data_IF_704908793074
#
_entry.id   IF_704908793074
#
_cell.length_a   1.000
_cell.length_b   1.000
_cell.length_c   1.000
_cell.angle_alpha   90.00
_cell.angle_beta   90.00
_cell.angle_gamma   90.00
#
_symmetry.space_group_name_H-M   'P 1'
#
loop_
_entity.id
_entity.type
_entity.pdbx_description
1 polymer ?
#
# COMPACT_ATOMS: atom_id res chain seq x y z
N UNK A 1 -10.34 -16.15 4.11
CA UNK A 1 -10.09 -16.08 4.89
C UNK A 1 -10.23 -18.20 5.02
N UNK A 2 -11.54 -18.51 5.28
CA UNK A 2 -11.93 -19.79 5.57
C UNK A 2 -11.06 -21.24 5.13
N UNK A 3 -10.84 -21.10 3.41
CA UNK A 3 -10.03 -21.90 2.61
C UNK A 3 -8.49 -22.07 3.33
N UNK A 4 -8.09 -20.96 4.14
CA UNK A 4 -6.68 -21.11 4.90
C UNK A 4 -6.21 -21.15 6.38
N UNK A 5 -7.88 -21.49 7.38
CA UNK A 5 -8.14 -21.57 8.61
C UNK A 5 -6.87 -22.78 9.18
N UNK A 6 -6.82 -23.64 8.67
CA UNK A 6 -6.23 -24.80 8.82
C UNK A 6 -4.71 -24.53 8.98
N UNK A 7 -4.23 -23.74 7.62
CA UNK A 7 -3.23 -23.66 7.37
C UNK A 7 -2.36 -21.98 8.25
N UNK A 8 -3.19 -21.63 9.03
CA UNK A 8 -2.93 -20.43 10.07
C UNK A 8 -2.37 -21.03 10.96
N UNK A 9 -4.20 -21.63 11.44
CA UNK A 9 -3.73 -22.15 13.15
C UNK A 9 -3.02 -23.12 13.08
N UNK A 10 -2.30 -24.13 12.18
CA UNK A 10 -1.00 -24.97 11.90
C UNK A 10 -0.20 -24.49 11.78
N UNK A 11 0.55 -23.10 11.70
CA UNK A 11 1.96 -22.61 11.15
C UNK A 11 2.66 -23.00 12.15
N UNK A 12 4.04 -23.61 11.94
CA UNK A 12 4.76 -23.69 12.79
C UNK A 12 5.42 -22.73 13.41
N UNK A 13 5.59 -21.43 12.84
CA UNK A 13 6.01 -20.15 13.06
C UNK A 13 7.35 -19.80 13.13
N UNK A 14 7.98 -20.66 12.16
CA UNK A 14 9.48 -20.66 11.80
C UNK A 14 9.66 -19.81 10.71
N UNK A 15 10.60 -19.08 11.00
CA UNK A 15 11.25 -18.12 9.93
C UNK A 15 12.52 -18.65 9.25
N UNK A 16 11.53 -19.04 8.35
CA UNK A 16 12.79 -19.44 6.89
C UNK A 16 12.80 -18.18 6.11
N UNK A 17 13.66 -17.06 6.01
CA UNK A 17 13.73 -16.29 4.82
C UNK A 17 13.49 -16.71 3.55
N UNK A 18 12.58 -16.77 2.33
CA UNK A 18 12.50 -17.09 1.40
C UNK A 18 11.75 -18.30 0.97
N UNK A 19 11.60 -18.52 1.94
CA UNK A 19 10.21 -20.33 2.22
C UNK A 19 9.24 -19.80 2.13
N UNK A 20 8.06 -19.78 1.84
CA UNK A 20 6.74 -19.71 2.29
C UNK A 20 6.45 -21.14 2.44
N UNK A 21 5.64 -21.40 3.21
CA UNK A 21 4.75 -22.70 3.38
C UNK A 21 3.80 -22.97 2.26
N UNK A 22 3.97 -24.12 1.66
CA UNK A 22 3.32 -24.44 0.23
C UNK A 22 1.77 -24.38 0.30
N UNK A 23 1.50 -24.53 1.84
CA UNK A 23 -0.11 -24.36 2.40
C UNK A 23 -0.71 -22.92 2.07
N UNK A 24 0.44 -22.08 1.94
CA UNK A 24 0.07 -20.74 1.59
C UNK A 24 -0.35 -20.30 0.13
N UNK A 25 0.22 -21.08 -0.69
CA UNK A 25 0.17 -20.95 -1.88
C UNK A 25 -1.06 -20.50 -2.81
N UNK A 26 -1.10 -19.65 -3.41
CA UNK A 26 -2.12 -19.24 -3.80
C UNK A 26 -2.38 -19.55 -5.98
N UNK A 27 -0.83 -18.89 -6.15
CA UNK A 27 -0.56 -18.84 -7.87
C UNK A 27 1.03 -18.95 -7.86
N UNK A 28 1.11 -19.84 -8.98
CA UNK A 28 2.66 -19.53 -9.34
C UNK A 28 2.54 -19.64 -11.13
N UNK A 29 3.90 -18.85 -11.34
CA UNK A 29 4.06 -18.31 -12.65
C UNK A 29 5.35 -18.23 -12.88
N UNK A 30 5.83 -19.79 -13.28
CA UNK A 30 7.84 -19.77 -13.20
C UNK A 30 8.41 -19.82 -12.24
N UNK A 31 9.64 -18.91 -11.52
CA UNK A 31 9.73 -17.83 -10.90
C UNK A 31 9.09 -17.41 -9.43
N UNK A 32 8.01 -16.72 -9.99
CA UNK A 32 7.08 -15.68 -9.03
C UNK A 32 5.71 -16.66 -8.37
N UNK A 33 6.11 -16.56 -7.40
CA UNK A 33 4.83 -16.85 -6.33
C UNK A 33 3.88 -15.91 -5.64
N UNK A 34 2.64 -16.27 -5.82
CA UNK A 34 1.84 -15.53 -5.14
C UNK A 34 1.42 -16.45 -3.92
N UNK A 35 1.30 -15.65 -2.32
CA UNK A 35 0.87 -16.61 -1.19
C UNK A 35 -0.12 -15.63 -0.56
N UNK A 36 -1.32 -16.36 -0.12
CA UNK A 36 -2.14 -15.74 0.79
C UNK A 36 -1.51 -15.04 2.25
N UNK A 37 -1.72 -13.56 2.30
CA UNK A 37 -1.81 -13.24 3.18
C UNK A 37 -3.60 -12.93 4.07
N UNK A 38 -3.73 -12.80 5.56
CA UNK A 38 -5.12 -12.54 6.09
C UNK A 38 -5.56 -11.34 5.74
N UNK A 39 -5.60 -10.68 4.89
CA UNK A 39 -5.51 -9.03 4.52
C UNK A 39 -6.89 -9.08 3.86
N UNK A 40 -7.70 -9.57 4.17
CA UNK A 40 -9.44 -9.89 3.04
C UNK A 40 -9.97 -8.58 3.62
N UNK A 41 -9.98 -7.88 4.74
CA UNK A 41 -10.56 -6.99 5.21
C UNK A 41 -10.80 -5.55 4.69
N UNK A 42 -11.78 -5.03 3.47
CA UNK A 42 -11.71 -4.10 3.30
C UNK A 42 -12.39 -2.43 3.92
N UNK A 43 -11.68 -1.39 4.73
CA UNK A 43 -12.35 -0.34 5.46
C UNK A 43 -12.83 0.22 4.43
N UNK A 44 -14.26 0.08 4.02
CA UNK A 44 -15.55 0.79 3.35
C UNK A 44 -15.79 2.38 3.71
N UNK A 45 -15.10 2.45 4.69
CA UNK A 45 -15.43 3.79 5.32
C UNK A 45 -14.09 4.82 4.93
N UNK A 46 -13.18 4.08 4.62
CA UNK A 46 -11.67 4.83 4.07
C UNK A 46 -12.14 5.76 3.53
N UNK A 47 -11.26 6.64 3.72
CA UNK A 47 -11.32 8.67 2.63
C UNK A 47 -10.33 8.71 1.72
N UNK A 48 -9.31 7.85 2.84
CA UNK A 48 -7.89 7.67 1.70
C UNK A 48 -7.30 6.23 1.72
N UNK A 49 -6.93 5.99 0.70
CA UNK A 49 -6.43 4.97 -0.06
C UNK A 49 -4.60 5.09 -0.21
N UNK A 50 -3.61 4.42 0.67
CA UNK A 50 -2.83 4.11 0.68
C UNK A 50 -1.89 3.24 -0.17
N UNK A 51 -1.81 2.67 -1.40
CA UNK A 51 -1.44 2.08 -2.56
C UNK A 51 -0.11 1.56 -2.11
N UNK A 52 0.50 0.23 -1.81
CA UNK A 52 1.89 -0.44 -1.68
C UNK A 52 2.01 -0.77 -3.19
N UNK A 53 3.42 -1.72 -3.24
CA UNK A 53 3.62 -2.72 -4.51
C UNK A 53 2.53 -3.59 -4.03
N UNK A 54 3.10 -4.61 -2.71
CA UNK A 54 3.16 -5.41 -2.53
C UNK A 54 3.20 -5.80 -0.99
N UNK A 55 2.89 -6.69 -0.46
CA UNK A 55 2.95 -7.33 1.41
C UNK A 55 4.82 -7.71 0.86
N UNK A 56 5.48 -7.63 1.85
CA UNK A 56 6.48 -8.55 1.92
C UNK A 56 6.86 -9.44 3.13
N UNK A 57 8.04 -10.16 2.87
CA UNK A 57 7.80 -11.20 4.01
C UNK A 57 7.50 -10.90 5.88
N UNK A 58 8.04 -9.44 5.74
CA UNK A 58 7.63 -9.29 7.72
C UNK A 58 6.03 -8.57 7.82
N UNK A 59 5.68 -8.52 6.98
CA UNK A 59 4.20 -7.97 6.73
C UNK A 59 3.38 -9.49 7.16
N UNK A 60 3.55 -10.41 6.31
CA UNK A 60 3.28 -11.80 5.78
C UNK A 60 3.27 -12.47 7.38
N UNK A 61 4.44 -12.88 7.89
CA UNK A 61 5.09 -13.53 9.02
C UNK A 61 4.04 -13.15 10.20
N UNK A 62 4.27 -11.32 10.24
CA UNK A 62 3.14 -10.86 11.68
C UNK A 62 1.91 -11.03 11.41
N UNK A 63 1.08 -11.04 10.32
CA UNK A 63 -0.04 -11.21 9.83
C UNK A 63 -0.67 -12.56 10.14
N UNK A 64 0.09 -13.41 10.01
CA UNK A 64 -0.53 -14.85 9.25
C UNK A 64 0.06 -15.49 11.18
N UNK A 65 0.65 -14.70 12.10
CA UNK A 65 1.05 -15.16 13.36
C UNK A 65 0.03 -14.49 14.41
N UNK A 66 -0.31 -13.36 14.11
CA UNK A 66 -1.28 -12.53 14.62
C UNK A 66 -2.73 -13.33 14.51
N UNK A 67 -2.99 -13.47 13.09
CA UNK A 67 -4.11 -14.30 12.87
C UNK A 67 -4.43 -15.96 14.09
N UNK A 68 -3.42 -16.26 13.40
CA UNK A 68 -3.02 -17.84 14.64
C UNK A 68 -3.23 -17.42 15.81
N UNK A 69 -2.33 -16.19 16.28
CA UNK A 69 -2.64 -16.42 17.72
C UNK A 69 -4.30 -16.24 18.39
N UNK A 70 -4.98 -15.26 17.41
CA UNK A 70 -6.59 -15.04 17.99
C UNK A 70 -7.35 -16.22 17.19
N UNK A 71 -7.26 -17.03 16.37
CA UNK A 71 -7.71 -18.01 15.98
C UNK A 71 -7.55 -19.09 16.99
N UNK A 72 -6.12 -19.48 17.84
CA UNK A 72 -6.07 -20.43 18.40
C UNK A 72 -6.63 -20.16 20.16
N UNK A 73 -6.64 -19.00 20.28
CA UNK A 73 -7.32 -18.41 21.83
C UNK A 73 -9.17 -18.39 21.66
N UNK A 74 -9.76 -18.72 20.28
CA UNK A 74 -11.26 -19.03 20.01
C UNK A 74 -12.17 -17.98 19.68
N UNK A 75 -10.79 -16.70 19.15
CA UNK A 75 -11.45 -15.45 18.21
C UNK A 75 -12.32 -15.77 16.85
N UNK A 76 -12.72 -15.14 16.60
CA UNK A 76 -13.30 -15.22 15.20
C UNK A 76 -12.41 -14.78 14.24
N UNK A 77 -13.06 -15.03 13.31
CA UNK A 77 -12.61 -14.80 11.35
C UNK A 77 -12.42 -12.81 11.09
N UNK A 78 -13.42 -12.80 11.72
CA UNK A 78 -13.49 -10.76 11.86
C UNK A 78 -12.38 -10.02 12.71
N UNK A 79 -12.07 -10.51 13.50
CA UNK A 79 -11.28 -10.39 14.48
C UNK A 79 -9.66 -10.70 14.27
N UNK A 80 -9.66 -11.88 13.68
CA UNK A 80 -8.49 -12.44 13.20
C UNK A 80 -8.09 -11.61 12.21
N UNK A 81 -8.75 -11.54 11.30
CA UNK A 81 -8.19 -10.36 9.52
C UNK A 81 -8.20 -9.07 10.01
N UNK A 82 -8.64 -8.19 11.29
CA UNK A 82 -9.01 -6.78 11.35
C UNK A 82 -7.57 -6.35 12.15
N UNK A 83 -7.15 -7.68 13.47
CA UNK A 83 -5.91 -7.87 13.90
C UNK A 83 -4.52 -7.84 12.89
N UNK A 84 -4.60 -8.53 12.18
CA UNK A 84 -3.78 -9.13 11.10
C UNK A 84 -3.46 -7.93 10.57
N UNK A 85 -4.48 -7.53 9.45
CA UNK A 85 -4.18 -5.83 9.00
C UNK A 85 -3.44 -4.50 9.49
N UNK A 86 -4.00 -4.63 10.88
CA UNK A 86 -3.68 -3.31 11.97
C UNK A 86 -2.05 -3.69 12.06
N UNK A 87 -1.01 -4.70 11.43
CA UNK A 87 0.14 -5.01 11.74
C UNK A 87 0.89 -4.85 10.50
N UNK A 88 0.29 -4.31 9.62
CA UNK A 88 0.35 -4.13 8.27
C UNK A 88 1.11 -3.56 7.10
N UNK A 89 0.80 -2.08 7.38
CA UNK A 89 1.96 -1.23 6.16
C UNK A 89 2.11 0.49 6.87
N UNK A 90 3.37 0.33 6.08
CA UNK A 90 3.88 2.23 6.53
C UNK A 90 3.92 2.41 7.90
N UNK A 91 4.74 1.80 8.80
CA UNK A 91 5.12 1.99 9.87
C UNK A 91 7.16 2.62 10.15
N UNK A 92 7.61 2.76 11.26
CA UNK A 92 8.85 3.12 11.61
C UNK A 92 8.60 4.49 10.96
N UNK A 93 10.24 4.88 10.24
CA UNK A 93 10.53 6.04 9.56
C UNK A 93 10.43 6.25 8.61
N UNK A 94 9.38 5.17 7.74
CA UNK A 94 8.80 5.61 6.44
C UNK A 94 7.61 6.22 7.19
N UNK A 95 6.64 6.20 8.08
CA UNK A 95 5.52 6.73 8.01
C UNK A 95 5.91 8.28 8.22
N UNK A 96 6.58 8.43 9.43
CA UNK A 96 7.53 10.17 9.83
C UNK A 96 7.30 10.45 8.60
N UNK A 97 8.11 9.82 7.30
CA UNK A 97 8.29 10.93 5.98
C UNK A 97 6.73 10.76 5.21
N UNK A 98 6.43 9.82 5.25
CA UNK A 98 4.35 9.88 4.92
C UNK A 98 3.84 10.81 5.20
N UNK A 99 3.69 11.05 6.70
CA UNK A 99 2.89 12.16 6.92
C UNK A 99 3.64 13.23 6.66
N UNK A 100 4.52 13.88 7.15
CA UNK A 100 5.64 15.35 5.99
C UNK A 100 4.95 15.29 4.80
N UNK A 101 4.59 14.20 3.87
CA UNK A 101 4.60 14.78 2.46
C UNK A 101 3.05 14.87 2.33
N UNK A 102 2.18 13.27 2.82
CA UNK A 102 0.96 13.93 3.06
C UNK A 102 0.12 15.93 3.46
N UNK A 103 0.81 16.06 4.54
CA UNK A 103 0.81 16.62 5.32
C UNK A 103 1.31 18.35 4.54
N UNK A 104 2.41 17.67 3.95
CA UNK A 104 3.17 19.13 2.68
C UNK A 104 1.85 19.00 1.22
N UNK A 105 1.08 17.84 0.84
CA UNK A 105 0.23 18.53 -0.53
C UNK A 105 -1.12 19.03 0.37
N UNK A 106 -1.85 18.96 1.93
CA UNK A 106 -2.50 20.10 2.47
C UNK A 106 -3.58 18.65 2.94
N UNK A 107 -2.99 17.34 2.41
CA UNK A 107 -4.31 16.37 3.22
C UNK A 107 -5.02 16.42 4.40
N UNK A 108 -4.64 16.78 5.59
CA UNK A 108 -4.72 17.00 6.73
C UNK A 108 -5.76 18.03 6.52
N UNK A 109 -5.44 19.23 6.03
CA UNK A 109 -6.46 20.36 5.96
C UNK A 109 -8.15 19.50 5.02
N UNK A 110 -7.69 19.03 3.84
CA UNK A 110 -8.31 18.78 3.43
C UNK A 110 -9.81 17.26 4.14
N UNK A 111 -9.30 16.64 4.96
CA UNK A 111 -9.93 15.79 6.02
C UNK A 111 -10.76 16.73 7.42
N UNK A 112 -10.28 18.00 7.53
CA UNK A 112 -10.48 18.42 8.95
C UNK A 112 -9.45 17.94 10.01
N UNK A 113 -8.48 17.57 9.55
CA UNK A 113 -7.64 17.24 11.04
C UNK A 113 -5.98 18.13 10.99
N UNK A 114 -5.48 17.95 12.23
CA UNK A 114 -4.36 19.02 12.30
C UNK A 114 -3.05 18.46 11.71
N UNK A 115 -2.85 17.27 11.56
CA UNK A 115 -2.36 16.33 10.43
C UNK A 115 -2.47 14.74 9.90
N UNK A 116 -1.83 14.37 8.92
CA UNK A 116 -2.12 13.02 8.91
C UNK A 116 -1.63 11.97 9.25
N UNK A 117 -0.63 12.49 10.29
CA UNK A 117 -0.81 11.50 11.52
C UNK A 117 -1.34 10.93 12.03
N UNK A 118 -2.98 11.58 12.28
CA UNK A 118 -3.97 11.21 13.14
C UNK A 118 -4.67 9.95 12.02
N UNK A 119 -4.44 9.89 11.03
CA UNK A 119 -4.71 8.73 10.22
C UNK A 119 -4.08 7.70 10.61
N UNK A 120 -2.85 6.87 11.58
CA UNK A 120 -2.31 5.64 11.68
C UNK A 120 -2.57 5.61 13.51
N UNK A 121 -3.64 6.93 14.37
CA UNK A 121 -3.53 6.98 15.49
C UNK A 121 -4.96 6.45 15.89
N UNK A 122 -5.71 8.04 16.01
CA UNK A 122 -7.13 8.70 16.65
C UNK A 122 -8.46 7.80 15.62
N UNK A 123 -7.66 8.20 14.16
CA UNK A 123 -8.75 8.75 12.86
C UNK A 123 -8.52 7.17 11.69
N UNK A 124 -8.03 6.10 12.84
CA UNK A 124 -7.80 5.25 11.71
C UNK A 124 -8.95 4.69 10.64
N UNK A 125 -9.76 4.76 10.92
CA UNK A 125 -11.47 4.61 10.32
C UNK A 125 -11.07 5.23 9.01
N UNK A 126 -10.37 6.69 9.02
CA UNK A 126 -10.70 7.35 7.74
C UNK A 126 -9.66 6.58 6.80
N UNK A 127 -8.51 5.83 6.88
CA UNK A 127 -7.88 5.48 6.13
C UNK A 127 -7.77 3.53 5.50
N UNK A 128 -7.72 3.10 4.34
CA UNK A 128 -7.18 1.74 4.15
C UNK A 128 -5.74 2.07 3.78
N UNK A 129 -5.11 1.06 4.15
CA UNK A 129 -3.84 0.56 3.71
C UNK A 129 -3.80 -0.89 2.96
N UNK A 130 -3.70 -0.34 1.47
CA UNK A 130 -3.42 -1.76 0.58
C UNK A 130 -2.09 -1.68 -0.44
N UNK A 131 -2.02 -2.51 -1.29
CA UNK A 131 -0.90 -2.85 -2.40
C UNK A 131 -1.74 -3.16 -3.35
N UNK A 132 -1.11 -2.47 -4.67
CA UNK A 132 -1.01 -2.84 -6.18
C UNK A 132 -1.62 -4.73 -6.18
N UNK A 133 -0.67 -5.41 -5.87
CA UNK A 133 -0.83 -6.96 -5.36
C UNK A 133 -1.07 -7.11 -3.79
N UNK A 134 -2.60 -7.16 -3.73
CA UNK A 134 -3.44 -7.18 -1.94
C UNK A 134 -2.49 -8.90 -1.31
N UNK A 135 -2.48 -9.56 -2.15
CA UNK A 135 -1.39 -10.90 -1.53
C UNK A 135 -0.06 -10.75 -1.77
N UNK A 136 0.98 -11.43 -0.79
CA UNK A 136 2.41 -11.11 -1.65
C UNK A 136 2.72 -11.70 -2.74
N UNK A 137 3.45 -11.00 -2.96
CA UNK A 137 4.44 -11.66 -4.36
C UNK A 137 5.68 -11.68 -3.95
N UNK A 138 6.49 -13.45 -4.69
CA UNK A 138 7.83 -13.16 -4.45
C UNK A 138 8.72 -13.85 -5.99
N UNK A 139 9.73 -13.27 -6.02
CA UNK A 139 10.44 -14.07 -7.18
C UNK A 139 11.63 -14.97 -6.51
N UNK A 140 11.10 -15.97 -6.72
CA UNK A 140 12.37 -17.08 -6.33
C UNK A 140 12.55 -16.80 -4.55
N UNK A 141 11.71 -16.81 -3.92
CA UNK A 141 11.44 -16.51 -2.67
C UNK A 141 11.71 -14.86 -1.86
N UNK A 142 12.46 -14.41 -2.98
CA UNK A 142 12.64 -12.53 -2.16
C UNK A 142 11.49 -12.22 -2.69
N UNK A 143 11.21 -11.09 -1.77
CA UNK A 143 9.65 -10.15 -2.03
C UNK A 143 10.08 -9.50 -3.58
N UNK A 144 8.64 -9.07 -4.07
CA UNK A 144 8.60 -8.80 -5.30
C UNK A 144 9.32 -7.25 -5.36
N UNK A 145 9.64 -6.88 -6.26
CA UNK A 145 10.24 -5.31 -5.73
C UNK A 145 9.78 -4.82 -7.56
N UNK A 146 8.96 -5.20 -8.21
CA UNK A 146 8.63 -4.46 -10.02
C UNK A 146 9.06 -5.22 -10.74
N UNK A 147 9.53 -6.36 -10.88
CA UNK A 147 10.06 -7.60 -11.84
C UNK A 147 9.57 -8.91 -11.34
N UNK A 148 9.30 -9.50 -12.57
CA UNK A 148 8.69 -8.86 -14.01
C UNK A 148 7.72 -7.48 -13.96
N UNK A 149 7.69 -7.13 -15.17
CA UNK A 149 6.72 -6.25 -15.48
C UNK A 149 5.42 -6.99 -15.44
N UNK A 150 4.02 -6.38 -14.90
CA UNK A 150 2.36 -6.80 -15.09
C UNK A 150 2.23 -7.44 -16.34
N UNK A 151 2.86 -6.50 -17.50
CA UNK A 151 2.61 -6.38 -18.86
C UNK A 151 3.60 -7.93 -19.26
N UNK A 152 4.03 -8.31 -18.75
CA UNK A 152 4.88 -9.86 -19.09
C UNK A 152 3.89 -10.74 -18.46
N UNK A 153 3.32 -10.66 -17.31
CA UNK A 153 3.10 -12.03 -16.52
C UNK A 153 1.24 -11.67 -16.35
N UNK A 154 0.35 -13.21 -16.58
CA UNK A 154 -0.73 -13.14 -16.88
C UNK A 154 -1.08 -13.16 -15.20
N UNK A 155 -0.32 -14.30 -14.22
CA UNK A 155 -0.66 -14.37 -12.71
C UNK A 155 -0.21 -12.45 -12.22
N UNK A 156 0.39 -11.78 -12.52
CA UNK A 156 0.11 -10.30 -11.62
C UNK A 156 -0.85 -9.32 -12.11
N UNK A 157 -1.27 -9.50 -13.58
CA UNK A 157 -2.48 -9.00 -14.09
C UNK A 157 -3.42 -9.67 -13.38
N UNK A 158 -4.22 -11.06 -13.33
CA UNK A 158 -4.91 -11.63 -12.73
C UNK A 158 -4.93 -11.30 -11.19
N UNK A 159 -4.03 -10.70 -10.47
CA UNK A 159 -3.73 -10.06 -9.16
C UNK A 159 -3.89 -9.32 -8.73
N UNK A 160 -3.96 -7.88 -9.87
CA UNK A 160 -4.55 -6.92 -10.00
C UNK A 160 -5.88 -6.85 -9.88
N UNK A 161 -6.80 -7.53 -10.99
CA UNK A 161 -8.02 -7.54 -10.84
C UNK A 161 -8.72 -8.35 -10.35
N UNK A 162 -8.37 -9.26 -9.66
CA UNK A 162 -9.13 -10.10 -8.59
C UNK A 162 -8.62 -9.41 -6.88
N UNK A 163 -7.71 -8.61 -6.94
CA UNK A 163 -7.46 -8.00 -5.47
C UNK A 163 -7.68 -6.42 -5.84
N UNK A 164 -6.82 -5.13 -6.35
CA UNK A 164 -6.88 -4.41 -5.78
C UNK A 164 -7.79 -3.70 -6.99
N UNK A 165 -8.42 -3.97 -8.01
CA UNK A 165 -9.39 -3.80 -8.51
C UNK A 165 -10.88 -3.75 -8.35
N UNK A 166 -11.57 -4.90 -7.04
CA UNK A 166 -12.19 -5.14 -6.54
C UNK A 166 -12.29 -4.08 -4.94
N UNK A 167 -10.99 -4.08 -4.45
CA UNK A 167 -11.00 -3.38 -2.94
C UNK A 167 -11.78 -1.19 -3.64
N UNK A 168 -10.50 -0.96 -5.11
CA UNK A 168 -11.02 0.40 -5.68
C UNK A 168 -12.47 0.25 -5.97
N UNK A 169 -13.28 -0.68 -6.51
CA UNK A 169 -14.33 -0.42 -7.07
C UNK A 169 -15.42 -0.41 -5.64
N UNK A 170 -15.00 -0.98 -4.95
CA UNK A 170 -15.48 -1.10 -3.61
C UNK A 170 -15.27 0.56 -2.74
N UNK A 171 -14.25 1.11 -2.85
CA UNK A 171 -14.43 2.68 -2.44
C UNK A 171 -14.52 3.90 -3.20
N UNK A 172 -15.29 4.02 -3.37
CA UNK A 172 -16.01 4.95 -4.13
C UNK A 172 -15.67 6.50 -3.65
N UNK A 173 -15.72 6.96 -2.10
CA UNK A 173 -15.48 8.00 -1.89
C UNK A 173 -14.11 8.12 -1.35
N UNK A 174 -13.15 7.42 -1.98
CA UNK A 174 -12.06 7.48 -1.26
C UNK A 174 -11.02 8.69 -2.38
N UNK A 175 -10.23 8.99 -1.98
CA UNK A 175 -8.45 9.22 -2.89
C UNK A 175 -7.59 8.57 -2.75
N UNK A 176 -6.84 8.04 -3.99
CA UNK A 176 -6.20 7.28 -3.89
C UNK A 176 -4.49 7.75 -4.15
N UNK A 177 -3.55 6.91 -2.91
CA UNK A 177 -2.08 7.74 -2.89
C UNK A 177 -1.41 6.59 -3.60
N UNK A 178 -0.55 6.24 -4.82
CA UNK A 178 -0.02 5.59 -4.76
C UNK A 178 1.55 5.83 -4.61
N UNK A 179 2.02 4.77 -4.21
CA UNK A 179 3.83 5.17 -3.55
C UNK A 179 4.63 4.69 -4.48
N UNK A 180 5.26 5.35 -5.43
CA UNK A 180 6.08 5.00 -6.26
C UNK A 180 5.78 4.59 -7.44
N UNK A 181 6.48 4.10 -8.48
CA UNK A 181 6.22 4.49 -9.99
C UNK A 181 5.28 3.07 -10.15
N UNK A 182 5.91 1.90 -9.38
CA UNK A 182 4.73 0.41 -9.91
C UNK A 182 3.45 0.44 -9.68
N UNK A 183 3.46 1.00 -7.96
CA UNK A 183 1.83 1.32 -7.89
C UNK A 183 1.51 2.10 -8.59
N UNK A 184 2.29 3.39 -8.77
CA UNK A 184 1.27 4.66 -9.75
C UNK A 184 1.13 3.82 -11.62
N UNK A 185 1.49 2.95 -11.86
CA UNK A 185 1.42 2.57 -13.22
C UNK A 185 0.14 1.57 -13.08
N UNK A 186 -0.14 0.80 -11.93
CA UNK A 186 -0.79 -0.07 -11.85
C UNK A 186 -2.30 0.65 -11.47
N UNK A 187 -1.85 2.13 -10.76
CA UNK A 187 -3.43 3.07 -10.35
C UNK A 187 -3.97 2.81 -11.24
N UNK A 188 -2.92 3.91 -12.62
CA UNK A 188 -3.19 4.59 -13.99
C UNK A 188 -4.03 3.43 -14.79
N UNK A 189 -3.78 1.94 -14.68
CA UNK A 189 -4.40 1.16 -15.78
C UNK A 189 -5.99 0.93 -15.00
N UNK A 190 -5.94 0.84 -14.02
CA UNK A 190 -7.50 1.25 -13.26
C UNK A 190 -8.03 2.30 -14.08
N UNK A 191 -7.58 3.49 -13.60
CA UNK A 191 -8.11 4.87 -14.18
C UNK A 191 -8.16 4.72 -15.95
N UNK A 192 -7.49 3.83 -16.88
CA UNK A 192 -7.56 4.29 -18.46
C UNK A 192 -8.54 2.49 -18.78
N UNK A 193 -9.29 2.30 -17.83
CA UNK A 193 -10.30 1.09 -17.87
C UNK A 193 -11.50 1.93 -17.30
N UNK A 194 -11.48 3.03 -16.47
CA UNK A 194 -13.20 3.53 -16.07
C UNK A 194 -13.22 3.08 -14.72
N UNK A 195 -12.24 1.94 -13.99
CA UNK A 195 -12.67 1.48 -12.78
C UNK A 195 -12.08 2.60 -11.40
N UNK A 196 -11.01 3.20 -11.78
CA UNK A 196 -11.18 4.70 -11.07
C UNK A 196 -11.55 5.81 -11.55
N UNK A 197 -11.32 6.99 -11.04
CA UNK A 197 -11.74 8.30 -11.57
C UNK A 197 -10.08 9.09 -11.55
N UNK A 198 -10.23 9.34 -12.06
CA UNK A 198 -8.60 10.35 -12.62
C UNK A 198 -8.28 11.49 -11.51
N UNK A 199 -9.66 11.91 -11.25
CA UNK A 199 -10.01 13.48 -10.07
C UNK A 199 -9.81 12.64 -8.59
N UNK A 200 -9.51 11.43 -8.52
CA UNK A 200 -9.47 10.83 -6.77
C UNK A 200 -7.96 10.34 -7.39
N UNK A 201 -7.11 10.10 -8.05
CA UNK A 201 -5.91 9.73 -7.98
C UNK A 201 -4.68 11.25 -7.45
N UNK A 202 -3.78 10.86 -6.30
CA UNK A 202 -2.80 11.36 -5.99
C UNK A 202 -1.51 11.03 -6.00
N UNK A 203 -1.05 10.96 -7.54
CA UNK A 203 0.05 10.55 -7.98
C UNK A 203 1.15 12.16 -7.85
N UNK A 204 1.91 11.53 -8.01
CA UNK A 204 3.52 12.35 -8.11
C UNK A 204 4.41 12.60 -6.24
N UNK A 205 3.64 12.35 -5.15
CA UNK A 205 4.62 12.08 -4.02
C UNK A 205 5.72 10.95 -4.27
N UNK A 206 7.35 11.85 -3.85
CA UNK A 206 8.18 11.45 -3.77
C UNK A 206 8.15 9.56 -2.93
N UNK A 207 8.51 8.50 -2.98
CA UNK A 207 8.83 7.42 -2.18
C UNK A 207 9.18 8.07 -0.93
N UNK A 208 8.44 7.37 0.60
CA UNK A 208 8.34 7.76 1.62
C UNK A 208 9.86 6.88 2.32
N UNK A 209 10.65 6.39 1.63
CA UNK A 209 11.24 5.40 2.04
C UNK A 209 12.68 6.62 2.28
N UNK A 210 13.60 6.38 3.11
CA UNK A 210 14.82 6.86 3.52
C UNK A 210 16.36 6.79 2.53
N UNK A 211 15.61 6.18 1.51
CA UNK A 211 16.74 6.22 0.17
C UNK A 211 16.77 7.42 -0.99
N UNK A 212 15.18 8.23 -0.34
CA UNK A 212 14.45 9.65 -1.11
C UNK A 212 14.69 10.54 -0.30
N UNK A 213 15.48 10.60 1.09
CA UNK A 213 15.64 11.46 1.52
C UNK A 213 15.77 13.40 0.70
N UNK A 214 16.76 12.95 -0.47
CA UNK A 214 17.11 14.56 -0.61
C UNK A 214 15.24 14.93 -1.58
N UNK A 215 15.05 14.22 -2.19
CA UNK A 215 13.38 14.23 -3.19
C UNK A 215 12.55 14.87 -1.73
N UNK A 216 12.90 14.05 -0.93
CA UNK A 216 11.78 14.64 0.28
C UNK A 216 11.75 16.16 0.52
N UNK A 217 13.26 16.08 0.75
CA UNK A 217 13.45 17.57 1.56
C UNK A 217 12.89 18.66 0.43
N UNK A 218 13.68 18.50 -0.66
CA UNK A 218 13.31 19.59 -1.56
C UNK A 218 11.31 19.57 -1.78
N UNK A 219 10.88 18.60 -1.84
CA UNK A 219 9.25 18.65 -2.30
C UNK A 219 8.86 19.29 -0.97
N UNK A 220 9.91 19.05 0.43
CA UNK A 220 8.79 19.99 1.12
C UNK A 220 9.83 21.61 1.54
N UNK A 221 10.52 22.21 0.58
CA UNK A 221 11.31 23.06 0.78
C UNK A 221 11.86 23.39 1.82
N UNK A 222 12.91 22.28 2.26
CA UNK A 222 13.41 22.21 3.89
C UNK A 222 15.33 22.05 2.80
N UNK A 223 15.11 22.54 1.79
CA UNK A 223 16.32 21.83 0.31
C UNK A 223 16.33 22.83 -0.56
N UNK A 224 17.62 23.97 -0.89
CA UNK A 224 17.31 24.54 -1.88
C UNK A 224 17.92 23.85 -3.21
N UNK A 225 16.86 24.36 -4.63
CA UNK A 225 17.16 24.11 -5.93
C UNK A 225 18.80 24.00 -6.16
N UNK A 226 18.86 24.79 -6.21
CA UNK A 226 20.92 24.75 -6.30
C UNK A 226 21.81 23.94 -5.83
N UNK A 227 21.16 23.75 -4.39
CA UNK A 227 21.69 22.36 -4.03
C UNK A 227 21.70 20.81 -4.09
N UNK A 228 20.45 20.82 -5.38
CA UNK A 228 19.89 19.30 -5.70
C UNK A 228 21.53 18.74 -6.18
N UNK A 229 21.39 16.91 -5.58
CA UNK A 229 22.28 16.11 -6.73
C UNK A 229 21.77 15.89 -8.05
N UNK A 230 22.49 15.80 -8.75
CA UNK A 230 22.31 15.35 -10.39
C UNK A 230 21.50 14.39 -10.44
N UNK A 231 20.96 13.53 -9.43
CA UNK A 231 20.11 12.34 -9.27
C UNK A 231 18.77 13.02 -9.06
N UNK A 232 18.34 14.21 -8.67
CA UNK A 232 16.90 14.92 -8.26
C UNK A 232 16.63 15.50 -9.22
N UNK A 233 15.58 15.44 -10.19
CA UNK A 233 14.91 16.33 -11.44
C UNK A 233 14.51 17.49 -10.55
N UNK A 234 14.49 18.98 -10.04
CA UNK A 234 13.60 19.59 -9.77
C UNK A 234 12.49 19.86 -10.27
N UNK A 235 12.33 20.35 -11.57
CA UNK A 235 11.11 20.33 -12.57
C UNK A 235 10.15 19.32 -11.97
N UNK A 236 10.42 17.95 -12.55
CA UNK A 236 9.54 16.84 -12.11
C UNK A 236 8.93 17.20 -10.32
N UNK A 237 9.50 17.42 -9.80
CA UNK A 237 8.78 17.88 -8.13
C UNK A 237 8.32 18.79 -7.80
N UNK A 238 8.92 19.98 -8.86
CA UNK A 238 7.61 21.22 -8.52
C UNK A 238 6.46 20.87 -9.55
N UNK A 239 6.25 20.53 -10.46
CA UNK A 239 5.06 20.21 -11.18
C UNK A 239 4.32 18.68 -10.59
N UNK A 240 4.68 17.91 -10.19
CA UNK A 240 4.44 17.02 -9.53
C UNK A 240 3.08 17.60 -7.91
N UNK A 241 4.05 18.70 -7.25
CA UNK A 241 3.61 19.16 -6.47
C UNK A 241 2.50 20.21 -6.19
N UNK A 242 2.80 21.12 -7.52
CA UNK A 242 1.87 21.97 -8.16
C UNK A 242 0.21 21.01 -8.79
N UNK A 243 0.77 19.92 -9.13
CA UNK A 243 -0.82 19.19 -9.99
C UNK A 243 -1.47 18.69 -8.33
N UNK A 244 -0.82 17.93 -7.17
CA UNK A 244 -1.24 17.73 -6.51
C UNK A 244 -1.81 18.93 -5.59
N UNK A 245 -1.38 19.98 -5.43
CA UNK A 245 -2.19 21.01 -4.39
C UNK A 245 -3.16 21.34 -5.46
N UNK A 246 -3.10 21.25 -6.82
CA UNK A 246 -4.48 21.27 -7.23
C UNK A 246 -5.36 20.61 -7.07
N UNK A 247 -5.09 19.58 -7.01
CA UNK A 247 -5.95 18.34 -7.29
C UNK A 247 -6.90 18.74 -5.75
N UNK A 248 -5.58 18.58 -4.77
CA UNK A 248 -6.18 18.72 -3.34
C UNK A 248 -7.10 19.51 -3.11
N UNK A 249 -6.77 20.82 -3.39
CA UNK A 249 -7.86 21.92 -3.33
C UNK A 249 -8.95 21.79 -3.79
N UNK A 250 -9.38 21.46 -4.51
CA UNK A 250 -10.69 20.69 -5.33
C UNK A 250 -11.70 19.83 -5.08
N UNK A 251 -10.36 18.79 -4.38
CA UNK A 251 -11.22 17.60 -3.30
C UNK A 251 -12.17 18.19 -2.28
N UNK A 252 -13.78 18.03 -2.72
CA UNK A 252 -14.10 18.35 -0.29
C UNK A 252 -14.40 16.88 -0.20
N UNK A 253 -14.27 16.61 0.65
CA UNK A 253 -15.00 14.81 1.76
C UNK A 253 -16.43 15.64 2.38
N UNK A 254 -16.69 16.81 1.93
CA UNK A 254 -18.07 17.94 2.77
C UNK A 254 -18.82 17.96 1.76
#
# INVERSE_FOLDING_TARGET
>A
MSRFRDAIVNFSGHKTPGELPAEFLLAQEGNLAQYYIPFDAVNTRALVVLVGITPGYVQWYNAVTTAQKILRDGGDDALALREAKKHGAFSGPLRNNLVKLLDGIGLAQMLSLDSSAQLFTDHTGLVHCTSLYTQPLFVQGVNYNGKPHFSRSALLRAAIDEGFAQEAAALKKAVFIPLGPVATEGVNVLVSRGVLDEVRVLSGLPHPSGANMERISYFLGLKARDTLSSRTNADLLDQAKASLLAKVSKLAFI
#
